data_IF_562624461158
#
_entry.id   IF_562624461158
#
_cell.length_a   1.000
_cell.length_b   1.000
_cell.length_c   1.000
_cell.angle_alpha   90.00
_cell.angle_beta   90.00
_cell.angle_gamma   90.00
#
_symmetry.space_group_name_H-M   'P 1'
#
loop_
_entity.id
_entity.type
_entity.pdbx_description
1 polymer ?
#
# COMPACT_ATOMS: atom_id res chain seq x y z
N UNK A 1 12.86 13.38 18.90
CA UNK A 1 13.85 13.32 18.17
C UNK A 1 14.46 12.02 18.34
N UNK A 2 14.39 11.32 17.07
CA UNK A 2 14.31 11.48 15.50
C UNK A 2 14.09 9.93 15.16
N UNK A 3 13.29 9.93 14.59
CA UNK A 3 12.97 9.60 12.63
C UNK A 3 13.57 8.29 12.81
N UNK A 4 12.78 6.70 13.07
CA UNK A 4 13.35 5.86 12.41
C UNK A 4 13.29 5.61 10.87
N UNK A 5 14.61 5.43 10.15
CA UNK A 5 14.57 5.44 8.74
C UNK A 5 13.33 4.42 8.04
N UNK A 6 12.31 4.33 7.56
CA UNK A 6 11.75 3.79 6.85
C UNK A 6 12.24 3.85 5.79
N UNK A 7 13.22 2.23 5.26
CA UNK A 7 13.83 1.96 4.05
C UNK A 7 15.08 1.29 3.80
N UNK A 8 15.61 1.02 5.02
CA UNK A 8 17.26 0.78 4.67
C UNK A 8 17.19 -1.08 4.21
N UNK A 9 17.37 -1.63 3.22
CA UNK A 9 17.60 -3.17 2.87
C UNK A 9 15.74 -2.73 1.80
N UNK A 10 14.91 -1.98 1.50
CA UNK A 10 14.08 -2.20 0.91
C UNK A 10 13.88 -1.27 -0.82
N UNK A 11 13.62 -2.41 -1.24
CA UNK A 11 13.94 -1.99 -3.19
C UNK A 11 13.08 -0.66 -2.95
N UNK A 12 12.09 -0.44 -2.43
CA UNK A 12 11.05 0.57 -2.60
C UNK A 12 10.73 1.08 -0.86
N UNK A 13 10.50 2.57 -0.95
CA UNK A 13 9.82 2.62 0.44
C UNK A 13 8.43 2.95 0.64
N UNK A 14 7.94 1.32 0.86
CA UNK A 14 6.88 1.05 1.00
C UNK A 14 6.67 0.28 2.20
N UNK A 15 6.06 0.81 2.99
CA UNK A 15 5.33 0.03 4.18
C UNK A 15 4.81 -1.01 4.70
N UNK A 16 4.08 -1.49 3.15
CA UNK A 16 3.44 -2.50 3.17
C UNK A 16 4.42 -4.12 2.85
N UNK A 17 5.54 -3.82 2.11
CA UNK A 17 6.45 -4.39 2.36
C UNK A 17 7.56 -4.92 3.90
N UNK A 18 7.22 -6.03 4.06
CA UNK A 18 7.16 -6.74 5.44
C UNK A 18 8.85 -7.25 4.68
N UNK A 19 8.96 -7.76 3.76
CA UNK A 19 10.29 -8.60 3.36
C UNK A 19 10.22 -8.39 1.97
N UNK A 20 11.40 -7.83 1.99
CA UNK A 20 11.78 -7.44 0.28
C UNK A 20 12.94 -8.71 -0.15
N UNK A 21 12.25 -9.52 -1.40
CA UNK A 21 13.18 -10.34 -2.28
C UNK A 21 13.96 -9.54 -3.05
N UNK A 22 13.70 -8.47 -3.06
CA UNK A 22 14.74 -8.14 -4.36
C UNK A 22 14.24 -8.70 -5.59
N UNK A 23 13.17 -8.82 -6.11
CA UNK A 23 12.41 -9.31 -7.05
C UNK A 23 12.68 -8.60 -8.23
N UNK A 24 12.41 -8.99 -9.38
CA UNK A 24 12.26 -8.11 -10.66
C UNK A 24 11.16 -7.19 -11.11
N UNK A 25 10.80 -6.48 -11.69
CA UNK A 25 9.89 -5.23 -11.63
C UNK A 25 8.41 -5.95 -11.97
N UNK A 26 8.70 -6.61 -12.52
CA UNK A 26 7.79 -7.26 -13.29
C UNK A 26 6.67 -8.38 -11.96
N UNK A 27 7.18 -8.71 -11.01
CA UNK A 27 7.32 -9.65 -10.04
C UNK A 27 7.23 -8.99 -8.46
N UNK A 28 7.11 -7.79 -8.17
CA UNK A 28 6.62 -6.92 -7.40
C UNK A 28 5.58 -6.98 -7.30
N UNK A 29 4.61 -7.42 -6.84
CA UNK A 29 3.40 -6.74 -7.33
C UNK A 29 2.66 -5.99 -5.61
N UNK A 30 3.57 -6.10 -4.71
CA UNK A 30 3.62 -5.53 -3.44
C UNK A 30 4.33 -3.90 -3.51
N UNK A 31 5.51 -4.39 -4.22
CA UNK A 31 6.17 -2.57 -5.30
C UNK A 31 5.48 -1.94 -5.68
N UNK A 32 5.08 -2.58 -7.04
CA UNK A 32 4.38 -2.03 -7.83
C UNK A 32 3.31 -1.31 -8.14
N UNK A 33 2.24 -1.40 -6.27
CA UNK A 33 1.12 -0.75 -6.08
C UNK A 33 1.86 0.71 -5.67
N UNK A 34 1.44 1.50 -6.07
CA UNK A 34 1.63 2.76 -4.97
C UNK A 34 1.23 2.27 -3.79
N UNK A 35 2.53 2.68 -2.85
CA UNK A 35 2.61 2.24 -1.55
C UNK A 35 1.84 3.20 -0.42
N UNK A 36 1.34 2.35 -0.07
CA UNK A 36 0.01 3.38 1.09
C UNK A 36 -1.03 3.98 0.80
N UNK A 37 -1.90 3.12 0.32
CA UNK A 37 -3.37 3.87 0.43
C UNK A 37 -4.02 3.27 1.93
N UNK A 38 -3.86 4.86 2.70
CA UNK A 38 -4.13 4.33 4.45
C UNK A 38 -5.04 3.19 4.64
N UNK A 39 -4.92 2.75 5.28
CA UNK A 39 -5.72 1.86 5.91
C UNK A 39 -6.99 2.64 5.97
N UNK A 40 -8.26 1.84 5.46
CA UNK A 40 -9.28 2.86 5.62
C UNK A 40 -9.99 1.95 7.04
N UNK A 41 -10.67 2.71 8.31
CA UNK A 41 -11.34 2.07 9.12
C UNK A 41 -12.82 1.25 8.48
N UNK A 42 -13.32 0.65 9.28
CA UNK A 42 -14.62 -0.06 9.23
C UNK A 42 -15.28 0.41 8.62
N UNK A 43 -15.67 1.80 8.88
CA UNK A 43 -17.11 2.54 8.82
C UNK A 43 -16.32 3.36 7.17
N UNK A 44 -14.97 3.79 6.44
CA UNK A 44 -14.59 4.55 5.86
C UNK A 44 -14.74 3.37 4.41
N UNK A 45 -14.05 1.93 4.83
CA UNK A 45 -14.38 0.76 3.75
C UNK A 45 -15.69 0.81 3.12
N UNK A 46 -16.74 0.84 4.16
CA UNK A 46 -18.47 0.72 4.22
C UNK A 46 -19.21 1.60 3.22
N UNK A 47 -18.17 3.47 3.27
CA UNK A 47 -18.53 4.11 2.62
C UNK A 47 -18.11 4.65 0.97
N UNK A 48 -16.81 3.60 1.09
CA UNK A 48 -15.69 3.59 -0.16
C UNK A 48 -16.56 2.78 -1.06
N UNK A 49 -16.73 1.73 -0.45
CA UNK A 49 -17.81 0.50 -1.30
C UNK A 49 -18.79 1.01 -1.94
N UNK A 50 -20.11 1.73 -1.02
CA UNK A 50 -21.29 2.21 -1.60
C UNK A 50 -21.32 3.19 -2.53
N UNK A 51 -20.44 4.10 -2.27
CA UNK A 51 -20.04 5.09 -3.43
C UNK A 51 -19.31 4.87 -4.46
N UNK A 52 -18.51 3.59 -4.59
CA UNK A 52 -18.12 2.67 -5.81
C UNK A 52 -19.53 1.88 -6.62
N UNK A 53 -20.06 1.68 -6.10
CA UNK A 53 -21.68 0.71 -6.32
C UNK A 53 -22.41 1.44 -7.11
N UNK A 54 -22.59 3.08 -6.57
CA UNK A 54 -23.75 4.26 -6.98
C UNK A 54 -22.72 4.90 -8.33
N UNK A 55 -21.88 4.48 -8.66
CA UNK A 55 -20.90 5.32 -9.78
C UNK A 55 -20.84 3.73 -10.99
N UNK A 56 -21.13 2.74 -10.56
CA UNK A 56 -20.79 1.83 -11.93
C UNK A 56 -22.57 1.59 -12.33
N UNK A 57 -23.61 2.62 -12.31
CA UNK A 57 -24.91 2.31 -13.18
C UNK A 57 -25.07 3.59 -14.51
#
# INVERSE_FOLDING_TARGET
MTGEAEGEGKKHPCPDCTFCQWCGDDRCRLCRAPCAKRKLSLAEQVELYEKLNRTQK
#
